data_IF_259072287923
#
_entry.id   IF_259072287923
#
_cell.length_a   1.000
_cell.length_b   1.000
_cell.length_c   1.000
_cell.angle_alpha   90.00
_cell.angle_beta   90.00
_cell.angle_gamma   90.00
#
_symmetry.space_group_name_H-M   'P 1'
#
loop_
_entity.id
_entity.type
_entity.pdbx_description
1 polymer ?
#
# COMPACT_ATOMS: atom_id res chain seq x y z
N UNK A 1 -22.31 -15.08 0.68
CA UNK A 1 -21.03 -15.09 2.04
C UNK A 1 -19.65 -14.57 1.60
N UNK A 2 -19.08 -14.02 2.58
CA UNK A 2 -18.16 -12.66 2.76
C UNK A 2 -17.27 -13.00 1.48
N UNK A 3 -16.82 -12.09 0.64
CA UNK A 3 -15.73 -12.69 -0.20
C UNK A 3 -14.45 -11.91 0.15
N UNK A 4 -14.04 -12.88 1.28
CA UNK A 4 -12.60 -12.46 2.01
C UNK A 4 -11.71 -11.73 0.79
N UNK A 5 -11.50 -11.07 0.96
CA UNK A 5 -10.00 -10.05 -0.16
C UNK A 5 -9.21 -11.12 0.20
N UNK A 6 -8.74 -11.89 -1.00
CA UNK A 6 -7.69 -12.92 -1.26
C UNK A 6 -6.47 -12.11 -1.41
N UNK A 7 -5.41 -12.25 -0.95
CA UNK A 7 -4.05 -11.41 -1.52
C UNK A 7 -3.88 -9.92 -0.67
N UNK A 8 -3.06 -9.63 -1.20
CA UNK A 8 -2.53 -8.28 -0.12
C UNK A 8 -3.72 -7.04 0.20
N UNK A 9 -4.50 -6.74 -0.37
CA UNK A 9 -5.96 -6.58 0.22
C UNK A 9 -6.39 -6.80 1.28
N UNK A 10 -6.37 -8.09 1.51
CA UNK A 10 -6.74 -8.46 3.23
C UNK A 10 -5.67 -7.52 4.00
N UNK A 11 -4.64 -7.09 4.19
CA UNK A 11 -4.00 -6.29 5.23
C UNK A 11 -4.62 -4.79 5.00
N UNK A 12 -5.77 -4.53 4.09
CA UNK A 12 -6.54 -2.85 4.03
C UNK A 12 -6.74 -2.24 5.06
N UNK A 13 -8.14 -3.30 5.68
CA UNK A 13 -8.45 -2.69 7.04
C UNK A 13 -7.53 -2.90 8.20
N UNK A 14 -6.77 -3.75 8.37
CA UNK A 14 -5.79 -3.20 9.31
C UNK A 14 -4.92 -1.98 9.21
N UNK A 15 -4.49 -1.96 8.04
CA UNK A 15 -3.88 -0.36 7.08
C UNK A 15 -4.64 0.70 7.73
N UNK A 16 -5.83 0.93 7.40
CA UNK A 16 -6.48 1.70 7.84
C UNK A 16 -6.85 1.98 9.14
N UNK A 17 -7.09 0.90 9.57
CA UNK A 17 -6.95 0.99 11.66
C UNK A 17 -5.72 1.29 12.47
N UNK A 18 -4.89 1.26 11.61
CA UNK A 18 -3.51 1.43 12.28
C UNK A 18 -2.96 3.07 11.89
N UNK A 19 -2.96 3.47 10.54
CA UNK A 19 -2.70 4.17 10.49
C UNK A 19 -3.97 5.63 9.70
N UNK A 20 -5.13 5.40 10.42
CA UNK A 20 -5.91 5.99 10.29
C UNK A 20 -6.16 6.93 8.64
N UNK A 21 -5.68 6.71 7.66
CA UNK A 21 -5.91 6.44 6.69
C UNK A 21 -6.42 6.05 5.82
N UNK A 22 -7.70 6.04 4.51
CA UNK A 22 -8.42 5.39 3.16
C UNK A 22 -6.45 4.63 2.42
N UNK A 23 -6.86 3.36 1.91
CA UNK A 23 -6.29 3.23 1.00
C UNK A 23 -5.71 3.70 -0.15
N UNK A 24 -6.94 4.45 -0.85
CA UNK A 24 -6.87 5.41 -1.56
C UNK A 24 -5.72 6.52 -1.47
N UNK A 25 -5.82 7.07 -0.24
CA UNK A 25 -4.90 7.75 -0.12
C UNK A 25 -3.39 7.38 -0.02
N UNK A 26 -3.14 6.03 0.39
CA UNK A 26 -1.84 5.63 0.49
C UNK A 26 -0.89 5.45 -1.10
N UNK A 27 -2.44 5.13 -2.05
CA UNK A 27 -2.25 4.47 -3.46
C UNK A 27 -1.87 5.96 -4.45
N UNK A 28 -2.11 6.90 -3.90
CA UNK A 28 -2.20 8.12 -4.33
C UNK A 28 -0.79 8.46 -4.20
N UNK A 29 -0.25 8.47 -3.14
CA UNK A 29 0.67 8.83 -2.43
C UNK A 29 1.89 8.59 -3.19
N UNK A 30 1.69 6.69 -3.40
CA UNK A 30 3.05 5.80 -4.19
C UNK A 30 2.66 6.31 -5.83
N UNK A 31 1.70 6.69 -6.19
CA UNK A 31 1.58 7.09 -7.33
C UNK A 31 2.08 8.43 -7.74
N UNK A 32 1.82 9.82 -6.86
CA UNK A 32 2.44 10.99 -7.06
C UNK A 32 4.24 11.09 -6.68
N UNK A 33 4.42 9.78 -5.91
CA UNK A 33 5.98 9.50 -6.14
C UNK A 33 6.21 9.35 -7.27
N UNK A 34 8.21 10.45 -7.13
CA UNK A 34 8.83 9.89 -8.22
C UNK A 34 9.26 8.51 -8.36
N UNK A 35 8.94 7.51 -7.28
CA UNK A 35 10.18 6.47 -6.87
C UNK A 35 9.40 5.39 -8.11
N UNK A 36 9.79 4.68 -8.23
CA UNK A 36 9.63 3.71 -9.60
C UNK A 36 9.68 2.27 -9.21
N UNK A 37 10.44 2.19 -8.77
CA UNK A 37 11.20 1.09 -7.84
C UNK A 37 10.45 0.63 -6.58
N UNK A 38 9.89 -1.02 -6.64
CA UNK A 38 9.10 -1.18 -5.80
C UNK A 38 9.82 -1.16 -4.13
N UNK A 39 11.23 -1.59 -4.35
CA UNK A 39 11.38 -1.87 -2.93
C UNK A 39 12.49 -0.58 -2.25
N UNK A 40 12.18 1.19 -3.42
CA UNK A 40 12.57 2.21 -2.90
C UNK A 40 11.19 2.62 -2.53
N UNK A 41 9.86 2.90 -2.80
CA UNK A 41 8.31 2.72 -2.47
C UNK A 41 7.90 1.57 -0.92
N UNK A 42 8.99 0.87 -1.20
CA UNK A 42 8.61 0.24 0.31
C UNK A 42 9.21 0.65 1.33
N UNK A 43 10.63 0.90 1.02
CA UNK A 43 11.46 1.86 1.93
C UNK A 43 11.40 3.07 2.23
N UNK A 44 10.84 3.99 1.32
CA UNK A 44 9.89 5.10 1.58
C UNK A 44 8.83 5.45 2.31
N UNK A 45 8.25 4.17 2.22
CA UNK A 45 6.74 4.10 3.09
C UNK A 45 6.90 3.72 4.62
N UNK A 46 8.28 2.88 4.57
CA UNK A 46 8.61 2.66 5.94
C UNK A 46 9.40 3.32 6.81
N UNK A 47 10.02 4.74 6.02
CA UNK A 47 10.63 5.59 6.51
C UNK A 47 10.16 7.22 6.86
N UNK A 48 9.21 7.55 5.81
CA UNK A 48 8.64 8.65 6.02
C UNK A 48 7.13 8.57 6.77
N UNK A 49 7.03 7.68 6.64
CA UNK A 49 5.47 7.23 6.98
C UNK A 49 5.39 6.45 7.83
N UNK A 50 6.62 5.47 8.47
CA UNK A 50 6.52 4.79 9.53
C UNK A 50 5.61 3.64 9.69
N UNK A 51 5.13 2.90 7.82
CA UNK A 51 4.83 1.54 7.81
C UNK A 51 5.89 0.37 8.17
N UNK A 52 4.76 -0.61 8.37
CA UNK A 52 5.61 -2.11 8.44
C UNK A 52 5.69 -2.68 7.26
N UNK A 53 6.81 -3.40 7.41
CA UNK A 53 7.24 -3.64 6.20
C UNK A 53 5.95 -5.01 5.06
N UNK A 54 5.12 -5.55 5.42
CA UNK A 54 4.03 -6.43 4.94
C UNK A 54 3.25 -5.02 5.03
N UNK A 55 2.77 -4.08 5.65
CA UNK A 55 1.70 -2.87 4.75
C UNK A 55 2.35 -1.99 3.70
N UNK A 56 3.85 -1.91 3.81
CA UNK A 56 4.21 -1.48 2.75
C UNK A 56 4.43 -1.96 1.59
N UNK A 57 4.81 -3.38 1.63
CA UNK A 57 4.79 -4.38 0.35
C UNK A 57 3.62 -3.66 -0.32
N UNK A 58 2.02 -4.68 0.89
CA UNK A 58 0.64 -4.76 -0.16
C UNK A 58 0.34 -3.73 -0.56
N UNK A 59 0.64 -2.02 0.07
CA UNK A 59 -0.13 -1.18 -0.59
C UNK A 59 0.74 -1.01 -2.05
N UNK A 60 2.55 -0.89 -2.32
CA UNK A 60 2.98 -0.86 -3.55
C UNK A 60 2.76 -1.90 -4.39
N UNK A 61 3.09 -3.29 -4.02
CA UNK A 61 2.06 -3.94 -4.87
C UNK A 61 0.91 -4.10 -5.27
N UNK A 62 -0.05 -3.55 -4.59
CA UNK A 62 -1.90 -3.78 -5.33
C UNK A 62 -1.54 -2.14 -6.17
N UNK A 63 -1.11 -0.95 -5.43
CA UNK A 63 -0.61 0.30 -6.28
C UNK A 63 -0.43 0.06 -7.89
N UNK A 64 0.74 -0.21 -7.74
CA UNK A 64 0.81 -1.11 -9.24
C UNK A 64 0.32 -1.96 -10.17
N UNK A 65 0.00 -3.20 -9.37
CA UNK A 65 -1.01 -4.01 -9.96
C UNK A 65 -2.56 -2.91 -10.75
N UNK A 66 -2.52 -2.09 -9.99
CA UNK A 66 -3.54 -1.11 -10.72
C UNK A 66 -3.56 -0.32 -11.66
N UNK A 67 -1.86 0.14 -10.92
CA UNK A 67 -1.46 0.69 -12.45
C UNK A 67 -0.96 0.38 -14.47
N UNK A 68 -1.16 -1.43 -13.90
CA UNK A 68 -1.53 -1.66 -15.04
C UNK A 68 -2.34 -2.07 -15.90
N UNK A 69 -3.20 -0.88 -16.08
CA UNK A 69 -4.18 -0.86 -17.23
C UNK A 69 -4.06 -0.19 -18.62
#
# INVERSE_FOLDING_TARGET
>A
MTNAPKGPASYFPSIEKTYGQPIAHWQELIRASPLTRHGELVSWLKTEHGLGHGHANALVAHARAEGVK
#
